data_IF_857303613604
#
_entry.id   IF_857303613604
#
_cell.length_a   1.000
_cell.length_b   1.000
_cell.length_c   1.000
_cell.angle_alpha   90.00
_cell.angle_beta   90.00
_cell.angle_gamma   90.00
#
_symmetry.space_group_name_H-M   'P 1'
#
loop_
_entity.id
_entity.type
_entity.pdbx_description
1 polymer ?
#
# COMPACT_ATOMS: atom_id res chain seq x y z
N UNK A 1 29.30 -30.19 3.08
CA UNK A 1 27.90 -30.72 2.07
C UNK A 1 27.03 -30.29 2.44
N UNK A 2 26.48 -30.48 3.88
CA UNK A 2 24.97 -30.00 4.25
C UNK A 2 24.91 -28.44 4.42
N UNK A 3 26.02 -27.78 4.86
CA UNK A 3 25.83 -26.60 5.01
C UNK A 3 25.46 -25.40 3.30
N UNK A 4 26.43 -26.79 1.76
CA UNK A 4 26.31 -26.11 0.80
C UNK A 4 24.75 -25.89 0.14
N UNK A 5 24.10 -27.28 0.55
CA UNK A 5 22.24 -27.94 0.50
C UNK A 5 21.59 -26.72 0.95
N UNK A 6 21.57 -26.68 2.35
CA UNK A 6 20.85 -25.80 3.21
C UNK A 6 21.11 -24.19 2.29
N UNK A 7 22.41 -23.46 2.18
CA UNK A 7 22.24 -22.04 1.39
C UNK A 7 21.34 -22.30 0.40
N UNK A 8 22.02 -22.95 -0.33
CA UNK A 8 21.31 -23.28 -1.72
C UNK A 8 19.93 -23.10 -1.60
N UNK A 9 19.55 -23.82 -0.85
CA UNK A 9 17.66 -24.01 -1.09
C UNK A 9 17.16 -22.92 0.13
N UNK A 10 18.00 -21.93 1.12
CA UNK A 10 17.47 -20.89 1.45
C UNK A 10 17.60 -19.42 0.63
N UNK A 11 18.70 -19.42 -0.30
CA UNK A 11 18.95 -18.44 -1.24
C UNK A 11 17.76 -18.39 -2.53
N UNK A 12 17.42 -20.03 -3.08
CA UNK A 12 16.24 -20.00 -3.61
C UNK A 12 15.05 -19.59 -3.34
N UNK A 13 14.60 -20.58 -1.82
CA UNK A 13 13.23 -19.59 -1.29
C UNK A 13 13.36 -18.30 -0.95
N UNK A 14 14.27 -17.44 -0.73
CA UNK A 14 14.14 -15.80 -0.85
C UNK A 14 13.98 -15.37 -1.74
N UNK A 15 14.57 -15.82 -3.00
CA UNK A 15 14.58 -15.29 -4.00
C UNK A 15 13.43 -15.56 -5.19
N UNK A 16 12.68 -16.07 -4.55
CA UNK A 16 11.03 -17.18 -5.10
C UNK A 16 9.82 -15.89 -3.99
N UNK A 17 10.45 -16.17 -2.60
CA UNK A 17 9.70 -14.93 -1.84
C UNK A 17 9.51 -13.09 -2.49
N UNK A 18 10.76 -13.06 -2.28
CA UNK A 18 11.32 -11.40 -2.78
C UNK A 18 10.63 -11.34 -4.35
N UNK A 19 10.63 -12.59 -5.33
CA UNK A 19 9.90 -11.76 -6.41
C UNK A 19 8.57 -11.93 -6.29
N UNK A 20 7.61 -13.06 -5.63
CA UNK A 20 6.40 -13.06 -5.16
C UNK A 20 5.71 -12.00 -4.52
N UNK A 21 6.64 -11.33 -3.76
CA UNK A 21 6.25 -9.79 -3.07
C UNK A 21 6.37 -8.74 -3.89
N UNK A 22 7.44 -8.63 -4.86
CA UNK A 22 7.50 -7.49 -5.74
C UNK A 22 6.42 -7.73 -6.68
N UNK A 23 6.19 -8.76 -7.15
CA UNK A 23 4.91 -8.83 -8.15
C UNK A 23 3.75 -8.33 -7.60
N UNK A 24 3.54 -9.40 -6.67
CA UNK A 24 2.52 -9.10 -5.80
C UNK A 24 1.89 -7.49 -5.14
N UNK A 25 3.29 -6.51 -5.00
CA UNK A 25 2.91 -5.41 -5.20
C UNK A 25 3.13 -4.45 -6.43
N UNK A 26 3.40 -4.76 -7.50
CA UNK A 26 3.26 -4.36 -8.69
C UNK A 26 1.55 -4.45 -9.32
N UNK A 27 0.97 -5.39 -9.13
CA UNK A 27 0.01 -5.90 -8.94
C UNK A 27 -1.35 -5.07 -8.40
N UNK A 28 -0.74 -4.99 -7.08
CA UNK A 28 -2.10 -4.26 -6.16
C UNK A 28 -1.72 -2.35 -6.72
N UNK A 29 -0.57 -2.46 -7.41
CA UNK A 29 -0.29 -0.78 -8.00
C UNK A 29 -1.07 -0.99 -9.18
N UNK A 30 -0.69 -1.91 -10.31
CA UNK A 30 -1.39 -1.80 -10.90
C UNK A 30 -3.50 -1.57 -10.87
N UNK A 31 -3.71 -2.53 -10.17
CA UNK A 31 -4.90 -2.60 -9.43
C UNK A 31 -5.43 -1.29 -9.21
N UNK A 32 -4.83 -0.67 -8.55
CA UNK A 32 -5.47 0.32 -7.53
C UNK A 32 -5.15 1.95 -8.41
N UNK A 33 -4.57 1.92 -9.53
CA UNK A 33 -4.07 3.21 -10.36
C UNK A 33 -5.54 3.55 -10.56
N UNK A 34 -6.74 3.11 -11.25
CA UNK A 34 -7.78 3.51 -12.01
C UNK A 34 -8.50 4.53 -10.27
N UNK A 35 -8.56 3.68 -9.46
CA UNK A 35 -9.05 4.80 -8.12
C UNK A 35 -8.74 5.67 -7.96
N UNK A 36 -6.98 6.20 -8.27
CA UNK A 36 -6.05 7.57 -8.09
C UNK A 36 -6.44 8.32 -9.64
N UNK A 37 -7.19 7.95 -10.79
CA UNK A 37 -7.40 9.24 -11.49
C UNK A 37 -7.89 10.33 -10.79
N UNK A 38 -7.22 11.15 -11.54
CA UNK A 38 -8.01 12.89 -11.29
C UNK A 38 -8.79 13.57 -11.65
N UNK A 39 -9.81 12.17 -12.18
CA UNK A 39 -11.52 12.48 -12.43
C UNK A 39 -12.26 11.95 -11.59
N UNK A 40 -11.88 11.29 -10.23
CA UNK A 40 -12.41 10.66 -9.19
C UNK A 40 -12.11 11.51 -8.06
N UNK A 41 -12.88 13.26 -8.14
CA UNK A 41 -11.98 14.49 -7.17
C UNK A 41 -12.55 14.04 -6.11
N UNK A 42 -13.43 13.23 -5.54
CA UNK A 42 -14.05 13.23 -4.17
C UNK A 42 -14.19 11.45 -3.94
N UNK A 43 -13.23 10.86 -3.42
CA UNK A 43 -13.48 10.00 -2.92
C UNK A 43 -14.32 10.20 -1.04
N UNK A 44 -15.46 9.70 -1.56
CA UNK A 44 -16.45 10.13 -0.40
C UNK A 44 -15.63 8.90 1.11
N UNK A 45 -15.81 9.35 2.25
CA UNK A 45 -14.58 8.82 3.44
C UNK A 45 -15.42 6.84 3.22
N UNK A 46 -16.51 6.39 2.79
CA UNK A 46 -16.79 5.06 2.70
C UNK A 46 -15.81 4.07 1.38
N UNK A 47 -15.79 4.96 0.45
CA UNK A 47 -15.02 4.46 -0.85
C UNK A 47 -12.96 4.53 -1.09
N UNK A 48 -12.94 5.29 0.28
CA UNK A 48 -11.30 5.74 0.90
C UNK A 48 -10.84 4.15 1.94
N UNK A 49 -12.36 4.37 2.71
CA UNK A 49 -12.43 3.26 3.67
C UNK A 49 -12.40 1.33 2.50
N UNK A 50 -13.17 1.65 1.70
CA UNK A 50 -13.37 0.47 1.26
C UNK A 50 -11.95 -0.22 0.41
N UNK A 51 -11.53 1.05 0.07
CA UNK A 51 -10.11 1.07 -0.84
C UNK A 51 -9.30 0.66 0.06
N UNK A 52 -8.68 1.39 1.23
CA UNK A 52 -7.69 0.50 2.16
C UNK A 52 -8.26 -0.74 2.59
N UNK A 53 -8.91 -1.54 2.78
CA UNK A 53 -9.87 -2.56 3.07
C UNK A 53 -9.14 -3.87 1.87
N UNK A 54 -9.28 -3.26 1.01
CA UNK A 54 -9.35 -3.90 -0.26
C UNK A 54 -7.35 -4.04 -0.15
N UNK A 55 -6.37 -3.61 -0.26
CA UNK A 55 -5.30 -3.15 -0.57
C UNK A 55 -4.73 -4.25 0.97
N UNK A 56 -5.45 -4.29 2.23
CA UNK A 56 -4.95 -4.78 3.48
C UNK A 56 -5.10 -6.54 3.12
N UNK A 57 -6.39 -6.65 2.67
CA UNK A 57 -6.61 -7.89 2.18
C UNK A 57 -5.82 -8.53 1.37
N UNK A 58 -5.67 -7.85 -0.16
CA UNK A 58 -4.59 -8.26 -0.74
C UNK A 58 -3.07 -8.25 -0.39
N UNK A 59 -2.55 -7.69 0.78
CA UNK A 59 -1.39 -8.17 1.41
C UNK A 59 -1.63 -9.33 2.40
N UNK A 60 -2.67 -9.68 2.96
CA UNK A 60 -2.68 -10.74 3.99
C UNK A 60 -2.81 -11.79 2.62
N UNK A 61 -3.17 -11.79 1.61
CA UNK A 61 -3.28 -12.91 0.85
C UNK A 61 -1.94 -13.02 0.02
N UNK A 62 -1.20 -12.21 -0.22
CA UNK A 62 0.28 -12.01 -0.19
C UNK A 62 1.02 -12.89 0.62
N UNK A 63 1.27 -12.85 1.98
CA UNK A 63 1.74 -13.17 2.59
C UNK A 63 1.23 -14.54 2.99
N UNK A 64 0.17 -14.82 2.97
CA UNK A 64 -0.07 -16.28 2.74
C UNK A 64 0.31 -17.28 1.85
N UNK A 65 0.71 -16.43 0.73
CA UNK A 65 1.03 -17.26 -0.42
C UNK A 65 2.36 -17.69 -0.20
N UNK A 66 3.39 -16.91 0.43
CA UNK A 66 4.67 -16.70 0.98
C UNK A 66 4.56 -17.60 2.02
N UNK A 67 3.71 -17.63 3.13
CA UNK A 67 3.76 -18.90 3.98
C UNK A 67 3.38 -20.13 3.16
N UNK A 68 2.81 -20.58 2.30
CA UNK A 68 2.37 -21.72 1.31
C UNK A 68 3.25 -21.73 0.19
N UNK A 69 4.32 -21.14 -0.14
CA UNK A 69 5.44 -21.50 -0.85
C UNK A 69 6.58 -21.84 0.23
N UNK A 70 6.88 -21.45 1.51
CA UNK A 70 7.33 -22.25 2.72
C UNK A 70 7.07 -23.51 2.90
N UNK A 71 5.63 -23.62 3.25
CA UNK A 71 5.14 -25.21 3.58
C UNK A 71 5.18 -26.21 2.31
N UNK A 72 5.08 -25.51 1.17
CA UNK A 72 5.45 -26.87 0.29
C UNK A 72 7.02 -27.14 0.11
N UNK A 73 7.77 -26.60 0.21
CA UNK A 73 9.41 -26.65 0.48
C UNK A 73 9.32 -27.89 1.45
N UNK A 74 8.75 -27.06 3.03
CA UNK A 74 8.69 -28.23 4.16
C UNK A 74 8.23 -29.67 4.23
N UNK A 75 6.81 -29.12 3.29
CA UNK A 75 5.87 -30.88 2.81
C UNK A 75 6.41 -31.64 2.26
N UNK A 76 7.77 -31.62 1.11
CA UNK A 76 8.41 -32.23 0.78
C UNK A 76 9.58 -32.75 1.24
N UNK A 77 10.41 -32.07 1.83
CA UNK A 77 11.54 -32.44 2.59
C UNK A 77 11.31 -32.45 4.39
N UNK A 78 10.78 -32.22 4.87
CA UNK A 78 11.18 -32.21 5.97
C UNK A 78 9.70 -32.81 7.20
N UNK A 79 8.53 -32.79 6.81
CA UNK A 79 7.48 -33.14 7.34
C UNK A 79 6.55 -34.22 6.30
N UNK A 80 6.18 -35.27 7.11
CA UNK A 80 4.53 -36.43 6.44
C UNK A 80 3.05 -35.47 6.36
N UNK A 81 2.96 -34.55 6.62
CA UNK A 81 1.56 -33.91 6.79
C UNK A 81 1.65 -32.51 6.80
N UNK A 82 0.62 -31.75 5.95
CA UNK A 82 0.71 -30.74 5.48
C UNK A 82 0.52 -29.90 6.97
N UNK A 83 -0.21 -30.01 7.39
CA UNK A 83 -0.74 -29.34 8.59
C UNK A 83 0.36 -29.36 9.54
N UNK A 84 1.87 -29.66 9.37
CA UNK A 84 2.34 -29.59 10.70
C UNK A 84 3.82 -28.69 9.97
N UNK A 85 3.63 -28.90 8.12
CA UNK A 85 4.40 -27.94 7.25
C UNK A 85 4.04 -26.50 7.63
N UNK A 86 2.76 -26.47 7.40
CA UNK A 86 1.96 -25.38 7.09
C UNK A 86 2.06 -24.33 9.06
N UNK A 87 1.65 -25.09 9.66
CA UNK A 87 1.79 -24.87 11.40
C UNK A 87 3.37 -23.71 11.52
N UNK A 88 4.54 -24.84 11.15
CA UNK A 88 5.91 -24.62 11.64
C UNK A 88 5.78 -23.14 10.38
N UNK A 89 5.84 -23.40 8.78
CA UNK A 89 6.10 -22.53 8.28
C UNK A 89 5.41 -20.81 8.92
N UNK A 90 3.94 -20.95 9.00
CA UNK A 90 3.16 -19.68 9.73
C UNK A 90 3.93 -19.00 10.98
N UNK A 91 4.28 -20.21 12.09
CA UNK A 91 5.05 -19.60 13.29
C UNK A 91 6.02 -19.32 13.04
N UNK A 92 6.96 -19.77 12.13
CA UNK A 92 8.39 -19.33 11.82
C UNK A 92 8.24 -17.53 11.24
N UNK A 93 7.48 -17.83 9.84
CA UNK A 93 7.05 -16.43 9.02
C UNK A 93 6.44 -14.68 10.04
N UNK A 94 6.01 -15.17 11.13
CA UNK A 94 5.22 -14.57 11.95
C UNK A 94 6.05 -14.70 13.02
N UNK A 95 7.09 -15.01 13.34
CA UNK A 95 8.06 -15.03 14.36
C UNK A 95 7.80 -15.44 15.59
N UNK A 96 6.65 -16.27 15.65
CA UNK A 96 6.37 -16.59 16.58
C UNK A 96 6.99 -17.73 17.34
N UNK A 97 7.59 -18.64 16.55
CA UNK A 97 8.47 -20.04 17.19
C UNK A 97 8.40 -20.42 18.73
N UNK A 98 7.07 -21.44 18.21
CA UNK A 98 6.65 -22.13 19.78
C UNK A 98 7.53 -22.91 20.44
N UNK A 99 8.25 -23.65 18.84
CA UNK A 99 9.02 -24.72 19.56
C UNK A 99 8.31 -26.26 19.25
N UNK A 100 7.42 -26.42 19.02
CA UNK A 100 6.85 -28.01 19.79
C UNK A 100 6.98 -28.27 18.77
N UNK A 101 7.24 -27.56 17.46
CA UNK A 101 7.58 -28.12 15.69
C UNK A 101 8.65 -27.68 15.39
N UNK A 102 10.07 -28.52 15.36
CA UNK A 102 11.22 -28.10 14.83
C UNK A 102 11.47 -28.93 13.65
N UNK A 103 12.63 -28.35 12.67
CA UNK A 103 13.04 -28.99 11.30
C UNK A 103 14.17 -29.96 11.83
N UNK A 104 13.88 -30.91 10.83
CA UNK A 104 15.12 -32.09 11.37
C UNK A 104 16.56 -31.00 11.15
N UNK A 105 17.81 -31.43 11.90
CA UNK A 105 18.65 -31.14 12.14
C UNK A 105 19.48 -30.65 10.80
N UNK A 106 19.54 -31.08 9.59
CA UNK A 106 19.87 -30.65 8.55
C UNK A 106 19.28 -29.87 7.34
N UNK A 107 17.96 -29.16 8.54
CA UNK A 107 17.16 -27.70 7.70
C UNK A 107 16.71 -26.81 8.75
N UNK A 108 17.51 -26.83 9.48
CA UNK A 108 17.44 -26.31 11.02
C UNK A 108 17.26 -25.03 11.05
N UNK A 109 18.11 -24.07 10.01
CA UNK A 109 19.14 -22.86 10.39
C UNK A 109 17.56 -22.40 9.08
N UNK A 110 17.07 -23.24 8.27
CA UNK A 110 15.80 -22.31 7.31
C UNK A 110 14.53 -21.69 7.75
N UNK A 111 14.75 -21.96 9.17
CA UNK A 111 13.60 -21.51 10.39
C UNK A 111 14.00 -19.86 10.13
N UNK A 112 14.66 -19.68 11.10
CA UNK A 112 15.58 -18.23 11.63
C UNK A 112 15.94 -17.47 9.69
N UNK A 113 15.99 -18.03 9.02
CA UNK A 113 16.17 -17.47 7.70
C UNK A 113 14.65 -16.72 7.72
N UNK A 114 13.67 -17.77 7.16
CA UNK A 114 12.00 -17.73 6.71
C UNK A 114 11.56 -16.39 7.85
N UNK A 115 11.76 -16.32 9.15
CA UNK A 115 11.37 -15.47 9.94
C UNK A 115 11.48 -14.01 9.42
N UNK A 116 13.48 -13.98 9.59
CA UNK A 116 13.72 -12.35 8.99
C UNK A 116 13.45 -12.16 7.87
N UNK A 117 13.29 -13.07 6.64
CA UNK A 117 12.31 -12.53 5.46
C UNK A 117 10.87 -12.39 5.82
N UNK A 118 10.67 -12.77 6.73
CA UNK A 118 8.75 -12.57 7.11
C UNK A 118 8.79 -11.50 7.31
N UNK A 119 9.45 -11.08 8.49
CA UNK A 119 9.70 -9.52 8.99
C UNK A 119 9.79 -8.30 8.32
N UNK A 120 10.73 -9.06 7.01
CA UNK A 120 11.27 -7.92 6.11
C UNK A 120 9.81 -7.37 4.86
N UNK A 121 9.46 -8.52 4.52
CA UNK A 121 7.77 -8.22 3.57
C UNK A 121 6.79 -8.10 4.48
N UNK A 122 6.83 -7.98 5.80
CA UNK A 122 6.02 -7.25 6.88
C UNK A 122 6.00 -6.02 6.65
N UNK A 123 7.17 -5.25 6.78
CA UNK A 123 7.46 -4.11 6.69
C UNK A 123 7.75 -3.44 5.40
N UNK A 124 7.56 -4.40 4.35
CA UNK A 124 7.74 -3.58 3.03
C UNK A 124 6.26 -3.23 2.95
N UNK A 125 5.01 -4.51 3.22
CA UNK A 125 3.99 -4.03 2.95
C UNK A 125 3.22 -2.67 3.86
N UNK A 126 3.60 -3.03 4.64
CA UNK A 126 3.41 -2.05 5.97
C UNK A 126 3.57 -0.13 5.18
N UNK A 127 5.19 -0.23 4.92
CA UNK A 127 5.40 1.00 4.40
C UNK A 127 4.59 1.68 3.34
N UNK A 128 4.21 0.79 2.11
CA UNK A 128 3.53 0.87 1.03
C UNK A 128 2.12 1.16 1.67
N UNK A 129 1.41 0.57 2.66
CA UNK A 129 0.15 0.79 3.51
C UNK A 129 0.27 2.19 3.19
N UNK A 130 1.40 2.77 4.71
CA UNK A 130 1.58 4.41 4.62
C UNK A 130 1.71 5.56 4.00
N UNK A 131 2.49 4.42 2.23
CA UNK A 131 2.78 6.07 1.34
C UNK A 131 0.76 5.76 0.56
N UNK A 132 0.11 4.81 0.75
CA UNK A 132 -1.26 4.63 -0.40
C UNK A 132 -1.94 5.96 0.98
N UNK A 133 -1.90 5.36 2.46
CA UNK A 133 -2.73 6.57 3.27
C UNK A 133 -2.12 8.01 3.15
N UNK A 134 -1.08 8.01 2.99
CA UNK A 134 -0.56 9.71 2.92
C UNK A 134 -1.05 10.29 2.19
N UNK A 135 -1.29 9.77 0.63
CA UNK A 135 -0.80 10.08 -0.11
C UNK A 135 -2.81 10.43 -0.73
N UNK A 136 -3.51 9.76 0.68
CA UNK A 136 -5.17 10.09 -0.07
C UNK A 136 -5.54 10.89 1.06
N UNK A 137 -5.05 11.46 2.07
CA UNK A 137 -5.19 12.86 3.17
C UNK A 137 -4.22 13.86 2.59
N UNK A 138 -3.54 13.71 2.11
CA UNK A 138 -2.36 14.84 1.32
C UNK A 138 -3.90 15.34 -0.30
N UNK A 139 -4.61 14.38 -0.66
CA UNK A 139 -5.79 14.84 -1.25
C UNK A 139 -6.79 15.26 -0.89
N UNK A 140 -7.21 14.52 0.58
CA UNK A 140 -8.83 15.34 0.98
C UNK A 140 -7.69 17.06 1.38
N UNK A 141 -6.51 16.91 1.83
CA UNK A 141 -6.70 18.19 2.29
C UNK A 141 -6.05 19.17 1.18
N UNK A 142 -5.96 19.27 -0.09
CA UNK A 142 -5.71 19.82 -1.62
C UNK A 142 -7.23 20.28 -1.47
N UNK A 143 -8.05 19.08 -1.76
CA UNK A 143 -9.59 19.40 -1.87
C UNK A 143 -10.07 20.49 -1.08
N UNK A 144 -9.88 20.10 0.14
CA UNK A 144 -10.22 21.43 1.13
C UNK A 144 -9.88 22.68 1.25
N UNK A 145 -8.54 22.75 0.78
CA UNK A 145 -8.00 24.17 0.17
C UNK A 145 -7.96 24.59 -1.19
N UNK A 146 -8.53 23.91 -2.09
CA UNK A 146 -9.13 25.12 -3.57
C UNK A 146 -9.88 25.61 -3.11
N UNK A 147 -9.68 27.33 -3.38
CA UNK A 147 -10.14 28.35 -3.29
C UNK A 147 -11.37 28.61 -3.87
N UNK A 148 -12.21 28.72 -3.69
CA UNK A 148 -13.55 28.74 -4.04
C UNK A 148 -13.55 29.86 -4.98
N UNK A 149 -13.36 29.36 -6.37
CA UNK A 149 -13.25 30.28 -7.65
C UNK A 149 -14.57 31.10 -6.96
N UNK A 150 -14.33 31.85 -7.14
CA UNK A 150 -15.34 33.02 -6.47
C UNK A 150 -16.43 33.58 -8.21
N UNK A 151 -17.01 32.73 -8.42
CA UNK A 151 -18.41 32.97 -9.49
C UNK A 151 -18.68 34.31 -9.02
N UNK A 152 -19.20 34.45 -7.89
CA UNK A 152 -19.43 35.54 -7.48
C UNK A 152 -19.00 37.09 -8.16
N UNK A 153 -18.15 36.77 -8.31
CA UNK A 153 -16.88 38.56 -8.27
C UNK A 153 -17.11 39.41 -9.45
N UNK A 154 -17.78 38.22 -10.62
CA UNK A 154 -18.05 38.98 -12.23
C UNK A 154 -19.41 39.84 -12.07
N UNK A 155 -20.51 39.17 -11.44
CA UNK A 155 -21.72 40.25 -11.12
C UNK A 155 -21.31 42.04 -10.49
N UNK A 156 -20.21 42.16 -9.62
CA UNK A 156 -20.07 43.28 -8.86
C UNK A 156 -19.48 44.20 -9.74
N UNK A 157 -18.50 43.97 -10.71
CA UNK A 157 -17.73 45.03 -11.44
C UNK A 157 -18.91 45.75 -12.41
N UNK A 158 -20.30 45.34 -12.50
CA UNK A 158 -20.80 45.19 -14.06
C UNK A 158 -21.75 46.88 -12.98
N UNK A 159 -21.78 47.06 -11.99
CA UNK A 159 -22.12 48.29 -11.42
C UNK A 159 -21.76 49.37 -11.43
N UNK A 160 -20.49 50.14 -11.83
CA UNK A 160 -20.01 51.05 -12.06
C UNK A 160 -21.10 52.32 -11.91
N UNK A 161 -21.42 52.92 -11.19
CA UNK A 161 -22.26 53.83 -11.51
C UNK A 161 -21.47 54.78 -12.14
N UNK A 162 -22.07 55.47 -13.33
CA UNK A 162 -21.23 56.13 -14.28
C UNK A 162 -21.16 57.69 -13.42
N UNK A 163 -19.91 57.83 -13.39
CA UNK A 163 -19.58 59.29 -12.43
C UNK A 163 -20.16 60.22 -13.22
N UNK A 164 -21.14 60.77 -13.29
CA UNK A 164 -21.15 62.46 -13.92
C UNK A 164 -20.46 63.51 -14.12
N UNK A 165 -19.39 63.60 -14.72
CA UNK A 165 -18.31 64.81 -14.64
C UNK A 165 -19.58 66.38 -14.71
N UNK A 166 -19.01 67.07 -13.98
CA UNK A 166 -19.78 68.14 -13.70
C UNK A 166 -19.04 69.55 -14.70
N UNK A 167 -19.15 68.93 -16.02
CA UNK A 167 -18.38 70.34 -16.65
C UNK A 167 -19.56 70.72 -17.90
N UNK A 168 -21.13 70.88 -17.39
CA UNK A 168 -21.73 71.63 -18.32
C UNK A 168 -22.75 72.82 -17.45
N UNK A 169 -21.97 73.63 -17.04
CA UNK A 169 -22.91 75.25 -16.35
C UNK A 169 -22.60 75.97 -17.22
N UNK A 170 -24.03 76.36 -17.72
CA UNK A 170 -23.96 77.70 -19.03
C UNK A 170 -23.98 79.12 -18.73
N UNK A 171 -23.51 79.11 -17.46
CA UNK A 171 -23.87 80.77 -17.39
C UNK A 171 -22.61 81.14 -16.64
N UNK A 172 -21.79 81.97 -17.72
CA UNK A 172 -20.71 82.78 -17.13
C UNK A 172 -20.32 83.29 -18.63
N UNK A 173 -21.36 84.71 -18.95
CA UNK A 173 -20.82 85.47 -19.72
C UNK A 173 -20.64 86.91 -18.95
N UNK A 174 -20.00 88.38 -18.84
CA UNK A 174 -20.00 88.93 -19.95
C UNK A 174 -18.52 88.99 -20.91
#
# INVERSE_FOLDING_TARGET
>A
MIFLREGGAAIVLVTLTLSLQCAGMAAVIAWARPSFAPSVLRLGPIRSAMLMMRVMTAFIVLHVLEILLWTAFYRWLCFPFWESAFYFSAASYATVGYGDVVLPQMWRTLGPVESIIGVLMCGLSASFLFAIVSRLIDREARASNSPITHTGRKVLCQFSPRRNSPHDSPWVRP
#
